data_IF_903730542971
#
_entry.id   IF_903730542971
#
_cell.length_a   1.000
_cell.length_b   1.000
_cell.length_c   1.000
_cell.angle_alpha   90.00
_cell.angle_beta   90.00
_cell.angle_gamma   90.00
#
_symmetry.space_group_name_H-M   'P 1'
#
loop_
_entity.id
_entity.type
_entity.pdbx_description
1 polymer ?
#
# COMPACT_ATOMS: atom_id res chain seq x y z
N UNK A 1 33.14 -18.34 17.47
CA UNK A 1 32.01 -18.41 17.58
C UNK A 1 31.46 -17.67 15.99
N UNK A 2 30.89 -18.42 15.27
CA UNK A 2 30.77 -18.07 13.88
C UNK A 2 28.88 -18.10 14.13
N UNK A 3 28.59 -16.61 14.52
CA UNK A 3 27.07 -16.54 14.44
C UNK A 3 26.60 -16.85 12.63
N UNK A 4 25.68 -17.72 12.58
CA UNK A 4 24.74 -18.42 11.47
C UNK A 4 24.34 -16.72 11.04
N UNK A 5 24.34 -16.88 9.57
CA UNK A 5 23.28 -15.31 9.11
C UNK A 5 22.02 -16.29 9.59
N UNK A 6 20.98 -15.52 10.15
CA UNK A 6 19.44 -15.72 10.65
C UNK A 6 18.89 -15.90 9.01
N UNK A 7 18.60 -16.85 8.53
CA UNK A 7 18.08 -17.16 7.31
C UNK A 7 16.93 -16.57 7.33
N UNK A 8 16.73 -15.44 6.96
CA UNK A 8 15.29 -14.96 7.22
C UNK A 8 13.85 -16.13 6.64
N UNK A 9 13.53 -16.62 6.99
CA UNK A 9 12.37 -17.45 6.85
C UNK A 9 11.36 -17.16 5.99
N UNK A 10 11.14 -18.39 4.73
CA UNK A 10 9.81 -17.36 3.52
C UNK A 10 8.84 -17.04 4.86
N UNK A 11 7.97 -17.84 5.77
CA UNK A 11 7.02 -17.49 6.20
C UNK A 11 7.09 -16.50 7.51
N UNK A 12 8.47 -15.71 7.34
CA UNK A 12 8.29 -14.39 8.06
C UNK A 12 7.89 -12.91 6.94
N UNK A 13 8.80 -13.37 5.51
CA UNK A 13 8.74 -12.27 4.87
C UNK A 13 6.97 -12.41 4.32
N UNK A 14 6.60 -13.70 4.23
CA UNK A 14 5.64 -13.76 3.47
C UNK A 14 4.13 -13.15 4.44
N UNK A 15 4.65 -13.15 6.21
CA UNK A 15 3.71 -12.78 7.12
C UNK A 15 3.94 -10.97 7.04
N UNK A 16 4.65 -10.29 6.83
CA UNK A 16 5.06 -9.06 6.32
C UNK A 16 4.16 -8.15 5.14
N UNK A 17 4.89 -9.49 4.03
CA UNK A 17 3.94 -9.40 2.94
C UNK A 17 2.32 -8.99 3.04
N UNK A 18 1.89 -9.78 4.16
CA UNK A 18 0.33 -9.98 4.46
C UNK A 18 0.00 -8.99 5.18
N UNK A 19 0.46 -8.57 6.46
CA UNK A 19 0.23 -7.11 6.80
C UNK A 19 0.28 -5.72 5.96
N UNK A 20 1.38 -6.11 5.20
CA UNK A 20 1.58 -4.73 4.00
C UNK A 20 0.16 -4.53 3.31
N UNK A 21 -0.56 -5.60 2.87
CA UNK A 21 -1.50 -6.02 2.27
C UNK A 21 -3.02 -5.87 3.18
N UNK A 22 -2.93 -6.04 4.73
CA UNK A 22 -3.87 -5.38 5.99
C UNK A 22 -4.18 -3.95 5.70
N UNK A 23 -2.83 -3.48 5.61
CA UNK A 23 -2.35 -2.17 5.49
C UNK A 23 -3.35 -1.28 4.52
N UNK A 24 -2.70 -1.84 3.65
CA UNK A 24 -3.00 -1.04 2.13
C UNK A 24 -5.23 -1.20 2.04
N UNK A 25 -5.61 -2.12 2.37
CA UNK A 25 -7.05 -2.78 2.15
C UNK A 25 -7.48 -2.07 3.82
N UNK A 26 -7.17 -1.47 4.84
CA UNK A 26 -7.58 -1.05 6.00
C UNK A 26 -7.60 0.62 5.08
N UNK A 27 -6.74 1.24 4.57
CA UNK A 27 -6.42 2.50 3.90
C UNK A 27 -7.62 2.38 2.97
N UNK A 28 -7.81 1.62 2.14
CA UNK A 28 -8.69 1.62 1.01
C UNK A 28 -10.39 2.09 1.96
N UNK A 29 -10.23 1.02 2.24
CA UNK A 29 -12.10 1.28 3.67
C UNK A 29 -11.92 2.75 4.23
N UNK A 30 -10.67 2.97 4.95
CA UNK A 30 -10.37 4.62 5.12
C UNK A 30 -11.20 5.57 4.38
N UNK A 31 -10.33 5.94 3.25
CA UNK A 31 -10.21 6.56 2.20
C UNK A 31 -11.53 6.36 1.10
N UNK A 32 -12.39 5.35 1.12
CA UNK A 32 -13.78 5.30 0.89
C UNK A 32 -14.92 5.82 1.88
N UNK A 33 -14.66 5.99 3.24
CA UNK A 33 -15.61 6.65 4.01
C UNK A 33 -14.76 8.22 4.13
N UNK A 34 -14.44 8.65 3.22
CA UNK A 34 -13.80 9.94 3.33
C UNK A 34 -12.78 10.07 4.41
N UNK A 35 -12.43 9.14 4.76
CA UNK A 35 -11.20 9.56 6.36
C UNK A 35 -9.59 9.63 5.82
N UNK A 36 -9.41 10.55 6.35
CA UNK A 36 -8.11 10.47 5.88
C UNK A 36 -6.80 9.58 6.18
N UNK A 37 -5.80 9.07 5.61
CA UNK A 37 -5.08 8.42 5.70
C UNK A 37 -3.46 8.71 5.64
N UNK A 38 -2.57 7.81 6.32
CA UNK A 38 -1.31 8.41 6.24
C UNK A 38 -0.62 7.13 5.42
N UNK A 39 -0.21 7.61 4.20
CA UNK A 39 0.29 6.36 3.69
C UNK A 39 2.17 6.40 3.50
N UNK A 40 2.81 7.87 4.28
CA UNK A 40 4.32 8.00 4.39
C UNK A 40 5.10 7.10 4.46
N UNK A 41 4.22 6.10 5.45
CA UNK A 41 5.52 4.45 5.88
C UNK A 41 5.76 3.98 4.49
N UNK A 42 4.25 3.21 3.71
CA UNK A 42 4.16 2.44 2.57
C UNK A 42 5.58 2.43 2.03
N UNK A 43 6.29 3.46 1.63
CA UNK A 43 7.54 3.15 0.40
C UNK A 43 8.91 2.64 1.45
N UNK A 44 8.86 3.07 2.27
CA UNK A 44 9.87 1.68 3.27
C UNK A 44 9.85 0.12 3.42
N UNK A 45 8.48 0.78 3.86
CA UNK A 45 7.90 -0.64 4.13
C UNK A 45 8.52 -2.27 2.49
N UNK A 46 7.62 -1.04 1.45
CA UNK A 46 7.77 -2.12 0.15
C UNK A 46 9.16 -2.06 -0.21
N UNK A 47 9.59 -0.96 -0.46
CA UNK A 47 11.63 -1.43 -0.80
C UNK A 47 12.00 -2.22 0.38
N UNK A 48 11.89 -1.73 1.79
CA UNK A 48 12.61 -2.93 2.58
C UNK A 48 12.20 -4.25 2.30
N UNK A 49 10.70 -4.66 1.99
CA UNK A 49 10.23 -6.12 1.76
C UNK A 49 10.80 -6.83 0.05
N UNK A 50 10.89 -5.90 -0.79
CA UNK A 50 11.58 -6.00 -2.24
C UNK A 50 12.81 -6.28 -2.02
N UNK A 51 13.73 -5.93 -0.83
CA UNK A 51 15.05 -6.15 -0.75
C UNK A 51 15.08 -7.53 -0.01
N UNK A 52 13.99 -8.12 0.64
CA UNK A 52 14.45 -8.90 1.25
C UNK A 52 13.75 -10.71 0.57
N UNK A 53 12.99 -10.16 -0.26
CA UNK A 53 12.63 -10.74 -1.27
C UNK A 53 13.49 -11.10 -2.72
N UNK A 54 14.50 -10.34 -2.51
CA UNK A 54 14.81 -10.57 -3.99
C UNK A 54 16.20 -11.63 -3.16
N UNK A 55 16.29 -11.48 -2.17
CA UNK A 55 17.47 -12.05 -1.06
C UNK A 55 16.63 -13.74 -0.45
N UNK A 56 15.95 -13.87 -0.63
CA UNK A 56 14.99 -15.26 -0.27
C UNK A 56 15.69 -16.48 -1.45
N UNK A 57 15.62 -17.43 -1.10
CA UNK A 57 16.43 -18.59 -1.95
C UNK A 57 15.25 -18.81 -3.60
N UNK A 58 16.04 -19.13 -3.82
CA UNK A 58 15.30 -19.18 -5.56
C UNK A 58 13.83 -19.82 -5.62
N UNK A 59 13.52 -20.79 -4.93
CA UNK A 59 12.13 -21.57 -4.90
C UNK A 59 11.22 -20.60 -4.24
N UNK A 60 11.57 -20.12 -2.65
CA UNK A 60 10.64 -19.08 -2.41
C UNK A 60 10.27 -17.78 -3.07
N UNK A 61 11.42 -17.04 -3.43
CA UNK A 61 11.25 -16.34 -3.94
C UNK A 61 10.22 -16.10 -5.31
N UNK A 62 10.20 -16.84 -6.00
CA UNK A 62 8.94 -16.77 -6.83
C UNK A 62 7.70 -16.49 -6.46
N UNK A 63 7.34 -17.58 -5.31
CA UNK A 63 6.28 -17.14 -4.40
C UNK A 63 5.83 -16.02 -4.11
N UNK A 64 6.40 -15.13 -3.35
CA UNK A 64 7.49 -13.65 -2.79
C UNK A 64 6.47 -12.92 -3.60
N UNK A 65 7.38 -13.24 -4.62
CA UNK A 65 7.41 -12.13 -6.08
C UNK A 65 6.12 -11.87 -6.53
N UNK A 66 5.28 -12.88 -6.65
CA UNK A 66 3.57 -13.40 -6.88
C UNK A 66 2.77 -12.53 -5.82
N UNK A 67 3.30 -12.13 -4.39
CA UNK A 67 2.40 -11.93 -3.83
C UNK A 67 3.03 -10.25 -3.09
N UNK A 68 3.92 -9.76 -3.43
CA UNK A 68 4.43 -8.41 -4.00
C UNK A 68 3.86 -7.62 -5.33
N UNK A 69 3.57 -8.40 -6.12
CA UNK A 69 2.78 -8.12 -7.11
C UNK A 69 1.04 -7.84 -6.81
N UNK A 70 0.89 -8.75 -6.05
CA UNK A 70 -0.50 -8.13 -5.20
C UNK A 70 -0.55 -7.35 -4.83
N UNK A 71 0.65 -6.80 -3.72
CA UNK A 71 0.50 -5.33 -2.98
C UNK A 71 0.91 -4.52 -4.07
N UNK A 72 1.59 -4.61 -5.11
CA UNK A 72 1.21 -3.49 -6.62
C UNK A 72 0.20 -3.16 -7.21
N UNK A 73 -0.87 -4.14 -7.09
CA UNK A 73 -2.17 -4.03 -7.81
C UNK A 73 -3.23 -3.27 -6.71
N UNK A 74 -2.71 -3.71 -5.42
CA UNK A 74 -3.91 -3.25 -4.37
C UNK A 74 -3.11 -1.82 -4.19
N UNK A 75 -1.93 -1.40 -4.14
CA UNK A 75 -1.62 0.07 -4.11
C UNK A 75 -2.25 0.49 -4.81
N UNK A 76 -2.16 0.28 -6.54
CA UNK A 76 -2.66 0.96 -7.30
C UNK A 76 -4.43 1.06 -7.63
N UNK A 77 -5.28 0.49 -6.66
CA UNK A 77 -6.47 0.45 -6.59
C UNK A 77 -6.72 1.53 -5.08
N UNK A 78 -5.73 1.51 -4.53
CA UNK A 78 -5.65 2.86 -3.21
C UNK A 78 -5.49 3.92 -3.72
N UNK A 79 -4.48 4.19 -4.83
CA UNK A 79 -4.20 5.13 -5.32
C UNK A 79 -5.45 5.86 -6.51
N UNK A 80 -5.97 4.94 -7.15
CA UNK A 80 -6.92 5.24 -7.55
C UNK A 80 -8.50 6.05 -6.99
N UNK A 81 -8.83 4.90 -5.52
CA UNK A 81 -9.78 5.34 -5.11
C UNK A 81 -9.64 7.42 -4.66
N UNK A 82 -8.70 7.35 -3.46
CA UNK A 82 -7.63 8.49 -3.55
C UNK A 82 -7.53 9.68 -4.30
N UNK A 83 -7.83 9.05 -5.69
CA UNK A 83 -7.79 10.27 -6.98
C UNK A 83 -9.19 10.75 -7.09
N UNK A 84 -10.26 9.14 -7.06
CA UNK A 84 -11.82 9.50 -7.38
C UNK A 84 -12.20 10.83 -6.08
N UNK A 85 -11.75 10.24 -5.06
CA UNK A 85 -12.05 11.16 -3.54
C UNK A 85 -11.94 12.53 -3.46
N UNK A 86 -10.74 12.95 -4.00
CA UNK A 86 -9.99 14.10 -4.48
C UNK A 86 -10.79 15.15 -5.65
N UNK A 87 -10.57 14.20 -6.62
CA UNK A 87 -11.37 14.93 -8.06
C UNK A 87 -13.47 14.85 -7.59
N UNK A 88 -14.08 14.38 -6.63
CA UNK A 88 -15.40 14.53 -6.13
C UNK A 88 -15.51 15.84 -4.84
N UNK A 89 -14.24 15.75 -4.27
CA UNK A 89 -13.99 16.79 -2.90
C UNK A 89 -13.80 17.92 -3.72
N UNK A 90 -13.10 18.28 -4.73
CA UNK A 90 -12.64 19.11 -5.94
C UNK A 90 -14.08 19.61 -6.20
N UNK A 91 -14.87 18.90 -7.43
CA UNK A 91 -16.06 19.53 -7.92
C UNK A 91 -17.13 20.28 -6.46
N UNK A 92 -17.35 19.22 -5.61
CA UNK A 92 -18.16 20.00 -4.27
C UNK A 92 -17.81 21.25 -3.94
N UNK A 93 -16.35 21.46 -3.81
CA UNK A 93 -16.07 23.13 -3.73
C UNK A 93 -15.99 23.67 -5.10
N UNK A 94 -15.91 23.82 -5.83
CA UNK A 94 -16.11 24.07 -6.66
C UNK A 94 -17.43 24.98 -7.26
N UNK A 95 -18.66 24.08 -7.04
CA UNK A 95 -20.08 23.89 -6.78
C UNK A 95 -20.37 24.89 -5.65
N UNK A 96 -19.96 25.21 -4.58
CA UNK A 96 -20.30 25.80 -3.41
C UNK A 96 -19.69 27.33 -4.10
N UNK A 97 -18.75 27.37 -4.37
CA UNK A 97 -17.84 28.82 -5.16
C UNK A 97 -18.68 29.15 -5.72
N UNK A 98 -19.37 28.54 -6.74
CA UNK A 98 -19.98 29.09 -8.05
C UNK A 98 -21.55 29.16 -7.27
N UNK A 99 -21.90 29.01 -6.20
CA UNK A 99 -23.39 29.29 -5.59
C UNK A 99 -23.17 30.52 -5.05
N UNK A 100 -22.02 30.69 -4.02
CA UNK A 100 -22.19 31.72 -3.40
C UNK A 100 -21.44 33.00 -3.98
N UNK A 101 -21.20 32.97 -5.34
CA UNK A 101 -20.75 34.31 -6.09
C UNK A 101 -22.18 35.06 -6.83
N UNK A 102 -23.45 34.26 -7.20
CA UNK A 102 -24.69 34.59 -7.52
C UNK A 102 -25.60 34.58 -6.44
N UNK A 103 -25.29 35.53 -5.58
CA UNK A 103 -25.84 36.19 -4.28
C UNK A 103 -24.94 37.81 -3.86
#
# INVERSE_FOLDING_TARGET
MISTPLMENHSSIDADISNLMNDIADYLSQTQRGIMIDISSLPIKIVNLQSRVQNAPKDDRQELTKSMEQVMQSLNTLSNEIQLRHDSLSRDINALENTSHKE
#
